data_IF_014602803736
#
_entry.id   IF_014602803736
#
_cell.length_a   1.000
_cell.length_b   1.000
_cell.length_c   1.000
_cell.angle_alpha   90.00
_cell.angle_beta   90.00
_cell.angle_gamma   90.00
#
_symmetry.space_group_name_H-M   'P 1'
#
loop_
_entity.id
_entity.type
_entity.pdbx_description
1 polymer ?
#
# COMPACT_ATOMS: atom_id res chain seq x y z
N UNK A 1 -8.18 55.34 -2.49
CA UNK A 1 -8.00 54.81 -3.85
C UNK A 1 -7.65 53.30 -4.66
N UNK A 2 -6.39 53.27 -4.31
CA UNK A 2 -5.44 52.35 -4.81
C UNK A 2 -5.31 51.22 -3.55
N UNK A 3 -5.37 51.27 -2.71
CA UNK A 3 -5.64 50.12 -1.65
C UNK A 3 -6.80 49.17 -1.79
N UNK A 4 -7.81 49.98 -2.11
CA UNK A 4 -9.08 49.17 -2.68
C UNK A 4 -9.10 48.05 -3.81
N UNK A 5 -8.18 48.81 -5.14
CA UNK A 5 -8.30 48.07 -5.88
C UNK A 5 -7.34 47.10 -6.04
N UNK A 6 -6.24 46.93 -4.94
CA UNK A 6 -5.16 46.14 -4.85
C UNK A 6 -5.30 44.84 -3.78
N UNK A 7 -6.78 45.13 -3.05
CA UNK A 7 -7.23 44.24 -2.41
C UNK A 7 -8.60 43.54 -3.50
N UNK A 8 -8.85 44.19 -4.07
CA UNK A 8 -9.88 43.24 -5.01
C UNK A 8 -9.31 42.69 -5.74
N UNK A 9 -7.97 43.04 -6.41
CA UNK A 9 -7.26 42.05 -7.53
C UNK A 9 -6.74 40.68 -6.46
N UNK A 10 -6.14 41.03 -5.12
CA UNK A 10 -5.81 39.77 -4.48
C UNK A 10 -6.84 38.88 -4.03
N UNK A 11 -7.73 39.48 -4.16
CA UNK A 11 -9.21 38.73 -3.98
C UNK A 11 -9.46 37.79 -5.09
N UNK A 12 -9.76 38.29 -6.05
CA UNK A 12 -9.48 38.17 -7.82
C UNK A 12 -9.07 36.46 -7.89
N UNK A 13 -7.75 37.28 -7.59
CA UNK A 13 -6.45 35.94 -8.23
C UNK A 13 -6.49 34.71 -7.20
N UNK A 14 -6.95 34.78 -5.96
CA UNK A 14 -6.98 33.91 -4.79
C UNK A 14 -8.13 33.56 -5.26
N UNK A 15 -9.54 34.03 -5.53
CA UNK A 15 -10.39 32.87 -6.40
C UNK A 15 -9.85 32.19 -7.81
N UNK A 16 -8.86 33.02 -8.68
CA UNK A 16 -8.86 32.02 -9.86
C UNK A 16 -7.39 31.13 -9.74
N UNK A 17 -6.68 31.80 -8.70
CA UNK A 17 -6.08 30.53 -8.27
C UNK A 17 -6.39 29.44 -7.57
N UNK A 18 -7.16 29.82 -7.11
CA UNK A 18 -7.93 28.69 -6.16
C UNK A 18 -9.24 28.09 -7.21
N UNK A 19 -9.29 28.48 -7.88
CA UNK A 19 -10.73 28.13 -8.70
C UNK A 19 -10.22 28.01 -9.91
N UNK A 20 -9.08 27.69 -10.26
CA UNK A 20 -8.33 27.31 -11.54
C UNK A 20 -7.68 26.17 -11.43
N UNK A 21 -6.97 26.17 -10.16
CA UNK A 21 -6.21 24.97 -9.97
C UNK A 21 -6.71 23.92 -9.38
N UNK A 22 -7.87 24.00 -8.68
CA UNK A 22 -8.70 23.49 -8.26
C UNK A 22 -9.49 22.71 -9.18
N UNK A 23 -9.21 23.10 -10.32
CA UNK A 23 -10.71 22.63 -11.34
C UNK A 23 -10.47 21.66 -12.32
N UNK A 24 -8.53 21.17 -12.74
CA UNK A 24 -8.40 20.79 -14.10
C UNK A 24 -7.81 19.05 -13.98
N UNK A 25 -6.82 19.18 -13.04
CA UNK A 25 -5.92 17.93 -12.55
C UNK A 25 -6.05 17.27 -11.52
N UNK A 26 -5.80 18.01 -10.46
CA UNK A 26 -5.67 17.03 -9.21
C UNK A 26 -6.70 16.53 -8.56
N UNK A 27 -8.31 16.97 -8.59
CA UNK A 27 -9.55 16.05 -8.20
C UNK A 27 -9.42 14.77 -9.42
N UNK A 28 -8.76 15.02 -10.70
CA UNK A 28 -9.11 13.60 -11.14
C UNK A 28 -8.31 12.58 -11.23
N UNK A 29 -7.00 12.52 -10.05
CA UNK A 29 -6.54 11.77 -10.05
C UNK A 29 -7.23 11.01 -8.40
N UNK A 30 -7.41 11.76 -7.11
CA UNK A 30 -8.05 11.91 -6.58
C UNK A 30 -9.44 11.05 -6.61
N UNK A 31 -9.93 11.54 -7.62
CA UNK A 31 -11.62 10.41 -8.45
C UNK A 31 -11.16 9.45 -8.96
N UNK A 32 -9.82 9.19 -9.47
CA UNK A 32 -9.39 8.01 -9.97
C UNK A 32 -9.25 7.08 -8.87
N UNK A 33 -8.46 7.38 -8.06
CA UNK A 33 -8.41 6.38 -6.67
C UNK A 33 -9.45 6.38 -6.01
N UNK A 34 -9.80 7.56 -5.63
CA UNK A 34 -11.94 6.97 -5.14
C UNK A 34 -12.20 6.11 -6.02
N UNK A 35 -12.01 5.74 -7.05
CA UNK A 35 -12.65 4.71 -7.75
C UNK A 35 -12.58 3.18 -7.48
N UNK A 36 -11.26 3.36 -7.98
CA UNK A 36 -10.43 2.12 -7.44
C UNK A 36 -10.60 1.56 -6.04
N UNK A 37 -10.79 2.15 -5.15
CA UNK A 37 -11.08 2.27 -3.80
C UNK A 37 -12.61 1.26 -3.51
N UNK A 38 -13.44 1.29 -5.11
CA UNK A 38 -14.57 0.82 -5.19
C UNK A 38 -14.42 -0.59 -5.52
N UNK A 39 -13.33 -0.96 -6.59
CA UNK A 39 -13.24 -1.98 -7.38
C UNK A 39 -12.46 -3.00 -6.48
N UNK A 40 -12.92 -3.91 -6.59
CA UNK A 40 -12.67 -4.98 -5.44
C UNK A 40 -11.39 -5.66 -5.75
N UNK A 41 -10.98 -5.19 -7.05
CA UNK A 41 -9.63 -5.97 -8.03
C UNK A 41 -8.07 -5.24 -7.48
N UNK A 42 -7.03 -6.07 -7.49
CA UNK A 42 -5.65 -5.81 -7.76
C UNK A 42 -5.41 -4.23 -8.40
N UNK A 43 -4.42 -3.19 -8.41
CA UNK A 43 -4.61 -2.59 -9.13
C UNK A 43 -3.17 -2.08 -9.43
N UNK A 44 -2.75 -1.83 -10.76
CA UNK A 44 -1.64 -1.01 -11.43
C UNK A 44 -2.01 0.94 -10.87
N UNK A 45 -0.33 0.73 -10.21
CA UNK A 45 -0.71 2.39 -9.96
C UNK A 45 0.46 3.36 -10.38
N UNK A 46 0.96 2.62 -11.65
CA UNK A 46 1.85 3.19 -12.80
C UNK A 46 1.29 3.99 -13.71
N UNK A 47 0.31 4.19 -14.22
CA UNK A 47 -0.60 5.70 -14.82
C UNK A 47 -0.92 6.33 -13.89
N UNK A 48 -1.34 6.47 -12.32
CA UNK A 48 -1.29 6.97 -11.55
C UNK A 48 -0.42 7.95 -10.94
N UNK A 49 0.89 6.96 -10.87
CA UNK A 49 2.07 7.70 -10.84
C UNK A 49 2.77 8.89 -12.17
N UNK A 50 2.40 8.13 -13.58
CA UNK A 50 2.73 9.26 -14.76
C UNK A 50 1.66 10.43 -14.80
N UNK A 51 0.62 10.11 -14.18
CA UNK A 51 -0.34 11.23 -14.57
C UNK A 51 -0.09 12.24 -13.10
N UNK A 52 0.64 11.76 -11.63
CA UNK A 52 1.07 12.95 -10.66
C UNK A 52 2.86 13.36 -11.27
N UNK A 53 3.32 12.89 -11.87
CA UNK A 53 4.62 13.79 -12.42
C UNK A 53 4.13 14.31 -13.78
N UNK A 54 3.33 14.51 -14.33
CA UNK A 54 2.65 15.54 -15.68
C UNK A 54 2.16 16.81 -15.00
N UNK A 55 1.63 16.10 -13.69
CA UNK A 55 0.94 17.51 -12.84
C UNK A 55 1.95 18.42 -12.18
N UNK A 56 3.29 17.52 -11.63
CA UNK A 56 3.91 18.15 -10.99
C UNK A 56 5.08 19.20 -11.98
N UNK A 57 4.68 18.54 -13.22
CA UNK A 57 6.10 19.04 -14.43
C UNK A 57 5.13 20.57 -14.83
N UNK A 58 3.50 20.69 -14.56
CA UNK A 58 3.10 21.76 -15.09
C UNK A 58 2.78 22.86 -13.63
N UNK A 59 2.94 21.99 -12.50
CA UNK A 59 3.05 22.95 -11.47
C UNK A 59 4.45 23.57 -11.64
N UNK A 60 5.68 23.14 -12.08
CA UNK A 60 6.72 23.89 -12.30
C UNK A 60 6.94 25.07 -12.87
N UNK A 61 5.84 25.12 -13.78
CA UNK A 61 6.08 25.78 -15.44
C UNK A 61 5.08 27.11 -14.97
N UNK A 62 4.02 27.19 -14.22
CA UNK A 62 2.46 27.97 -13.88
C UNK A 62 3.25 29.11 -12.92
N UNK A 63 3.53 28.71 -11.60
CA UNK A 63 3.97 29.51 -10.65
C UNK A 63 5.00 30.25 -10.72
N UNK A 64 5.22 31.32 -11.13
CA UNK A 64 6.71 32.36 -11.55
C UNK A 64 6.29 33.32 -10.08
N UNK A 65 4.57 33.68 -9.62
CA UNK A 65 4.74 34.78 -9.27
C UNK A 65 4.92 34.92 -7.53
N UNK A 66 5.84 35.30 -6.79
CA UNK A 66 6.10 35.37 -5.06
C UNK A 66 5.16 35.26 -4.64
N UNK A 67 4.20 35.82 -4.86
CA UNK A 67 2.29 35.85 -3.64
C UNK A 67 2.06 35.04 -4.31
N UNK A 68 2.05 34.13 -4.82
CA UNK A 68 1.78 32.43 -4.94
C UNK A 68 2.77 31.06 -4.37
N UNK A 69 3.68 32.01 -3.82
CA UNK A 69 4.93 30.94 -3.88
C UNK A 69 4.55 29.80 -2.17
N UNK A 70 4.00 30.42 -1.66
CA UNK A 70 3.19 29.36 -0.35
C UNK A 70 2.24 28.59 -1.22
N UNK A 71 1.13 28.33 -1.91
CA UNK A 71 0.68 27.78 -2.33
C UNK A 71 0.75 26.96 -3.64
N UNK A 72 1.92 27.68 -4.12
CA UNK A 72 2.95 26.43 -4.94
C UNK A 72 3.34 25.53 -4.16
N UNK A 73 4.30 25.63 -2.88
CA UNK A 73 4.55 24.85 -2.13
C UNK A 73 3.98 23.95 -1.45
N UNK A 74 2.90 24.01 -1.14
CA UNK A 74 1.59 23.61 -0.39
C UNK A 74 1.26 22.35 -1.63
N UNK A 75 0.78 22.91 -2.82
CA UNK A 75 0.53 21.71 -3.93
C UNK A 75 1.67 21.17 -4.37
N UNK A 76 3.17 21.63 -4.46
CA UNK A 76 4.14 20.49 -4.65
C UNK A 76 4.41 19.66 -3.32
N UNK A 77 4.30 19.99 -2.23
CA UNK A 77 4.33 19.01 -0.78
C UNK A 77 3.07 17.61 -1.28
N UNK A 78 2.25 18.25 -1.74
CA UNK A 78 0.42 16.63 -2.12
C UNK A 78 0.79 15.87 -3.11
N UNK A 79 1.52 16.64 -4.16
CA UNK A 79 2.06 15.59 -5.63
C UNK A 79 2.68 14.95 -5.19
N UNK A 80 3.72 15.65 -4.37
CA UNK A 80 5.02 14.86 -4.33
C UNK A 80 5.23 13.69 -3.37
N UNK A 81 4.31 13.98 -2.17
CA UNK A 81 4.18 12.84 -1.12
C UNK A 81 3.23 12.21 -1.96
N UNK A 82 2.14 11.90 -2.55
CA UNK A 82 1.58 11.39 -3.31
C UNK A 82 1.98 10.38 -4.56
N UNK A 83 2.87 11.14 -5.06
CA UNK A 83 3.88 10.64 -5.78
C UNK A 83 4.75 9.12 -5.86
N UNK A 84 5.55 9.55 -4.33
CA UNK A 84 6.46 8.75 -3.41
C UNK A 84 5.57 7.77 -2.72
N UNK A 85 4.11 7.70 -2.20
CA UNK A 85 3.41 6.97 -1.89
C UNK A 85 2.82 5.88 -3.10
N UNK A 86 2.84 6.54 -3.78
CA UNK A 86 2.11 5.68 -4.90
C UNK A 86 3.32 4.64 -5.66
N UNK A 87 4.66 5.25 -5.49
CA UNK A 87 6.04 4.20 -6.14
C UNK A 87 5.81 3.39 -4.98
N UNK A 88 6.08 3.48 -3.91
CA UNK A 88 6.48 2.55 -2.36
C UNK A 88 5.08 1.62 -3.04
N UNK A 89 3.87 1.90 -3.31
CA UNK A 89 3.20 0.62 -3.49
C UNK A 89 3.64 -0.35 -4.59
N UNK A 90 3.83 0.30 -6.13
CA UNK A 90 4.43 -0.34 -6.74
C UNK A 90 5.77 -1.26 -6.84
N UNK A 91 6.79 -0.12 -5.84
CA UNK A 91 7.96 -1.73 -5.29
C UNK A 91 7.51 -2.35 -4.46
N UNK A 92 6.80 -2.01 -3.96
CA UNK A 92 6.03 -3.49 -3.06
C UNK A 92 5.45 -4.74 -3.65
N UNK A 93 4.88 -4.08 -4.52
CA UNK A 93 4.27 -5.53 -5.86
C UNK A 93 5.46 -6.00 -6.41
N UNK A 94 6.78 -5.35 -6.37
CA UNK A 94 7.56 -5.99 -7.35
C UNK A 94 9.23 -6.53 -6.34
N UNK A 95 8.55 -6.48 -4.90
CA UNK A 95 9.13 -6.78 -4.02
C UNK A 95 10.67 -5.72 -3.87
N UNK A 96 11.18 -4.87 -4.40
CA UNK A 96 11.86 -3.70 -4.32
C UNK A 96 12.03 -3.14 -2.98
N UNK A 97 13.30 -3.72 -2.05
CA UNK A 97 13.22 -3.45 -0.45
C UNK A 97 13.99 -2.19 -0.27
N UNK A 98 15.12 -1.58 -0.92
CA UNK A 98 15.79 -0.50 -0.92
C UNK A 98 15.07 0.60 -1.53
N UNK A 99 14.58 0.93 -2.68
CA UNK A 99 14.00 1.17 -3.33
C UNK A 99 12.64 2.10 -2.85
N UNK A 100 11.98 1.07 -2.08
CA UNK A 100 10.39 1.43 -1.68
C UNK A 100 11.08 1.71 -0.19
N UNK A 101 12.10 1.70 0.76
CA UNK A 101 12.06 2.23 1.76
C UNK A 101 12.11 3.81 1.75
N UNK A 102 13.07 4.31 0.49
CA UNK A 102 13.63 4.98 0.30
C UNK A 102 12.57 6.28 -0.47
N UNK A 103 11.49 5.67 -1.09
CA UNK A 103 10.31 6.40 -1.34
C UNK A 103 9.25 6.74 0.23
N UNK A 104 9.48 5.38 0.70
CA UNK A 104 8.40 6.02 2.04
C UNK A 104 8.94 7.01 3.17
N UNK A 105 10.87 7.03 3.06
CA UNK A 105 11.41 7.65 3.55
C UNK A 105 10.82 9.19 3.60
N UNK A 106 11.18 9.61 1.90
CA UNK A 106 11.30 10.94 1.55
C UNK A 106 9.42 11.50 1.48
N UNK A 107 8.42 10.32 1.52
CA UNK A 107 7.06 10.67 1.65
C UNK A 107 7.03 10.97 3.61
N UNK A 108 7.68 10.55 4.28
CA UNK A 108 7.67 10.86 5.70
C UNK A 108 8.00 12.51 6.17
N UNK A 109 9.31 12.25 5.40
CA UNK A 109 10.21 13.69 5.62
C UNK A 109 9.23 14.78 5.07
N UNK A 110 8.67 14.84 3.83
CA UNK A 110 7.99 15.68 3.30
C UNK A 110 6.61 15.85 3.83
N UNK A 111 5.99 14.96 4.29
CA UNK A 111 4.91 15.30 5.37
C UNK A 111 4.99 15.97 6.45
N UNK A 112 5.98 15.72 7.41
CA UNK A 112 6.53 16.35 8.17
C UNK A 112 6.98 18.13 8.48
N UNK A 113 7.99 18.37 6.85
CA UNK A 113 8.09 19.40 6.64
C UNK A 113 6.37 20.24 6.14
N UNK A 114 5.76 19.38 5.60
CA UNK A 114 4.27 20.13 5.45
C UNK A 114 2.93 20.71 6.53
N UNK A 115 3.81 19.75 7.93
CA UNK A 115 2.85 19.92 9.21
C UNK A 115 3.98 21.10 10.02
N UNK A 116 4.96 21.19 9.73
CA UNK A 116 5.98 22.66 10.45
C UNK A 116 5.16 24.03 9.72
N UNK A 117 4.58 23.59 8.21
CA UNK A 117 4.27 24.77 7.30
C UNK A 117 2.48 25.21 7.89
N UNK A 118 1.73 24.29 8.84
CA UNK A 118 0.30 24.49 9.49
C UNK A 118 0.79 25.46 10.31
N UNK A 119 0.11 26.40 9.98
CA UNK A 119 0.04 27.38 11.12
C UNK A 119 -0.75 27.08 12.60
N UNK A 120 -0.41 26.85 13.94
CA UNK A 120 -0.64 26.17 14.73
C UNK A 120 -2.22 27.01 14.98
N UNK A 121 -2.15 28.40 14.69
CA UNK A 121 -3.86 29.31 14.79
C UNK A 121 -5.11 28.86 14.88
N UNK A 122 -5.14 27.98 13.33
CA UNK A 122 -6.44 27.12 13.27
C UNK A 122 -6.45 25.94 14.40
N UNK A 123 -5.82 25.60 15.44
CA UNK A 123 -6.24 25.08 16.73
C UNK A 123 -7.03 25.81 17.87
N UNK A 124 -7.20 26.86 17.60
CA UNK A 124 -7.98 27.52 18.71
C UNK A 124 -9.51 28.67 18.03
N UNK A 125 -9.91 27.93 17.16
CA UNK A 125 -11.01 28.68 16.88
C UNK A 125 -12.01 28.32 18.59
N UNK A 126 -11.78 29.88 19.11
CA UNK A 126 -12.95 30.83 20.27
C UNK A 126 -14.05 29.68 20.65
N UNK A 127 -13.81 29.34 21.81
CA UNK A 127 -15.33 29.74 22.66
C UNK A 127 -16.21 29.24 22.46
N UNK A 128 -16.47 27.39 22.60
CA UNK A 128 -17.32 27.04 22.52
C UNK A 128 -17.24 25.62 23.27
N UNK A 129 -17.86 25.01 23.97
CA UNK A 129 -17.76 23.87 24.63
C UNK A 129 -17.60 22.51 24.42
N UNK A 130 -16.91 22.27 23.46
CA UNK A 130 -16.85 20.62 22.63
C UNK A 130 -15.53 20.20 22.29
N UNK A 131 -14.86 19.36 22.67
CA UNK A 131 -13.50 18.58 22.31
C UNK A 131 -13.25 19.23 21.37
N UNK A 132 -12.12 20.16 21.31
CA UNK A 132 -11.53 20.68 20.14
C UNK A 132 -10.46 19.77 19.82
N UNK A 133 -10.88 18.82 18.60
CA UNK A 133 -9.77 17.93 17.73
C UNK A 133 -8.90 19.31 16.79
N UNK A 134 -7.54 19.60 17.18
CA UNK A 134 -7.16 20.40 16.08
C UNK A 134 -6.94 19.49 14.83
N UNK A 135 -8.07 20.27 14.40
CA UNK A 135 -8.20 19.59 12.28
C UNK A 135 -7.34 19.48 11.84
N UNK A 136 -6.22 19.01 11.55
CA UNK A 136 -5.37 18.75 10.87
C UNK A 136 -6.00 19.04 9.16
N UNK A 137 -5.21 19.80 8.06
CA UNK A 137 -6.20 19.27 6.38
C UNK A 137 -6.03 18.20 6.46
N UNK A 138 -7.84 18.19 6.20
CA UNK A 138 -8.43 16.60 5.58
C UNK A 138 -7.69 15.76 4.72
N UNK A 139 -7.03 16.24 3.72
CA UNK A 139 -6.26 15.53 2.61
C UNK A 139 -4.68 15.03 3.34
N UNK A 140 -4.23 16.35 3.88
CA UNK A 140 -3.13 15.71 4.76
C UNK A 140 -3.07 14.64 5.63
N UNK A 141 -4.36 14.90 6.15
CA UNK A 141 -4.40 13.71 7.26
C UNK A 141 -4.86 12.30 6.51
N UNK A 142 -5.15 12.35 5.10
CA UNK A 142 -5.36 11.24 4.48
C UNK A 142 -4.13 10.38 4.04
N UNK A 143 -3.18 11.36 3.52
CA UNK A 143 -1.86 11.15 2.78
C UNK A 143 -1.08 10.64 4.15
N UNK A 144 -1.38 11.05 5.54
CA UNK A 144 -0.91 10.55 6.57
C UNK A 144 -1.30 9.20 6.95
N UNK A 145 -2.13 8.93 7.00
CA UNK A 145 -3.04 7.71 7.10
C UNK A 145 -2.59 6.70 6.03
N UNK A 146 -2.98 7.05 4.74
CA UNK A 146 -2.63 6.50 3.46
C UNK A 146 -0.79 5.89 4.25
N UNK A 147 0.03 6.76 4.27
CA UNK A 147 1.57 6.58 4.83
C UNK A 147 1.64 4.83 6.03
N UNK A 148 0.80 5.58 6.67
CA UNK A 148 0.86 4.35 7.76
C UNK A 148 0.51 3.05 7.68
N UNK A 149 -0.47 2.86 6.40
CA UNK A 149 -1.01 1.34 6.01
C UNK A 149 0.38 1.39 4.94
N UNK A 150 0.92 2.02 4.27
CA UNK A 150 1.64 1.64 3.69
C UNK A 150 2.52 1.01 4.40
N UNK A 151 3.29 1.72 5.18
CA UNK A 151 4.55 1.24 6.33
C UNK A 151 3.86 -0.05 6.99
N UNK A 152 2.44 0.20 7.26
CA UNK A 152 2.08 -1.75 7.44
C UNK A 152 2.14 -2.71 6.58
N UNK A 153 1.64 -2.43 5.62
CA UNK A 153 2.42 -3.50 4.34
C UNK A 153 3.67 -4.18 4.05
N UNK A 154 4.53 -2.75 3.93
CA UNK A 154 5.89 -2.87 4.38
C UNK A 154 6.71 -3.88 5.22
N UNK A 155 6.11 -3.51 6.19
CA UNK A 155 6.51 -4.35 7.40
C UNK A 155 6.00 -5.62 7.23
N UNK A 156 4.71 -6.05 6.46
CA UNK A 156 4.59 -7.69 6.02
C UNK A 156 5.11 -8.06 5.03
N UNK A 157 5.60 -7.22 3.63
CA UNK A 157 6.01 -8.12 3.14
C UNK A 157 7.58 -8.17 3.00
N UNK A 158 8.02 -6.79 3.66
CA UNK A 158 9.48 -7.37 3.96
C UNK A 158 10.02 -8.19 5.54
N UNK A 159 8.76 -8.66 6.10
CA UNK A 159 8.92 -9.22 7.48
C UNK A 159 10.06 -10.17 7.07
N UNK A 160 10.72 -10.99 7.15
CA UNK A 160 12.31 -11.55 6.99
C UNK A 160 13.50 -10.78 6.60
N UNK A 161 13.24 -9.76 5.71
CA UNK A 161 14.10 -9.17 5.56
C UNK A 161 14.85 -7.95 7.01
N UNK A 162 13.47 -7.33 7.57
CA UNK A 162 13.67 -7.18 8.83
C UNK A 162 13.70 -7.46 9.53
N UNK A 163 13.76 -9.11 10.12
CA UNK A 163 13.78 -10.08 10.75
C UNK A 163 15.19 -9.97 10.86
N UNK A 164 15.83 -10.09 10.16
CA UNK A 164 17.20 -10.48 9.77
C UNK A 164 18.27 -8.68 10.02
N UNK A 165 17.51 -7.85 10.05
CA UNK A 165 18.64 -6.48 9.85
C UNK A 165 18.27 -6.01 11.57
N UNK A 166 16.96 -6.73 12.16
CA UNK A 166 16.69 -6.34 13.57
C UNK A 166 16.10 -7.50 14.65
N UNK A 167 15.89 -6.83 15.95
CA UNK A 167 15.81 -8.51 17.18
C UNK A 167 14.31 -8.71 16.93
N UNK A 168 14.02 -9.68 16.36
CA UNK A 168 12.78 -10.48 16.02
C UNK A 168 11.68 -9.39 16.84
N UNK A 169 12.01 -9.71 18.60
CA UNK A 169 11.16 -9.31 19.42
C UNK A 169 10.18 -7.85 19.10
N UNK A 170 11.62 -6.99 19.06
CA UNK A 170 11.09 -5.81 18.52
C UNK A 170 10.53 -5.58 17.38
N UNK A 171 10.85 -5.73 16.61
CA UNK A 171 10.42 -6.12 15.15
C UNK A 171 8.45 -6.00 15.39
N UNK A 172 8.26 -7.16 16.25
CA UNK A 172 6.54 -7.59 16.71
C UNK A 172 6.58 -6.49 17.38
N UNK A 173 6.97 -6.12 18.28
CA UNK A 173 6.53 -4.60 18.97
C UNK A 173 6.26 -4.00 17.86
N UNK A 174 7.22 -3.29 17.37
CA UNK A 174 7.47 -2.14 16.11
C UNK A 174 6.06 -1.93 15.14
N UNK A 175 5.84 -3.18 14.70
CA UNK A 175 4.95 -3.66 13.44
C UNK A 175 3.15 -3.69 14.37
N UNK A 176 3.12 -4.50 15.47
CA UNK A 176 2.05 -3.84 16.57
C UNK A 176 1.18 -2.39 16.51
N UNK A 177 2.59 -1.35 17.01
CA UNK A 177 2.13 -0.13 16.86
C UNK A 177 1.70 0.32 15.56
N UNK A 178 1.91 -0.07 14.40
CA UNK A 178 1.64 -0.30 13.06
C UNK A 178 -0.16 0.64 12.93
N UNK A 179 -0.72 1.14 12.06
CA UNK A 179 -2.24 1.07 12.33
C UNK A 179 -2.97 0.23 12.09
N UNK A 180 -2.07 -1.13 11.00
CA UNK A 180 -2.92 -2.67 10.64
C UNK A 180 -1.37 -3.70 10.95
N UNK A 181 -1.34 -4.50 11.78
CA UNK A 181 -1.13 -5.43 12.50
C UNK A 181 -1.57 -6.45 11.81
N UNK A 182 -0.29 -6.84 10.15
CA UNK A 182 -0.92 -7.88 9.20
C UNK A 182 -0.63 -9.22 9.93
N UNK A 183 0.83 -9.04 10.93
CA UNK A 183 1.28 -10.60 11.21
C UNK A 183 0.76 -10.89 12.24
N UNK A 184 0.25 -10.31 13.23
CA UNK A 184 -0.71 -9.95 14.28
C UNK A 184 -2.05 -11.26 13.60
N UNK A 185 -2.45 -10.54 12.54
CA UNK A 185 -3.93 -11.10 12.43
C UNK A 185 -4.02 -12.70 11.35
N UNK A 186 -2.41 -12.72 10.95
CA UNK A 186 -2.26 -13.89 10.36
C UNK A 186 -2.07 -14.70 11.45
N UNK A 187 -1.25 -14.59 12.79
CA UNK A 187 -1.03 -15.55 13.97
C UNK A 187 -1.93 -15.52 14.39
N UNK A 188 -3.48 -14.87 14.39
CA UNK A 188 -4.51 -15.02 15.34
C UNK A 188 -5.37 -15.94 14.36
N UNK A 189 -5.53 -15.78 12.91
CA UNK A 189 -6.11 -16.41 12.02
C UNK A 189 -5.83 -18.15 12.06
N UNK A 190 -4.47 -18.58 11.67
CA UNK A 190 -3.74 -19.60 11.90
C UNK A 190 -4.21 -20.13 12.89
N UNK A 191 -4.19 -20.01 14.63
CA UNK A 191 -4.28 -20.42 15.37
C UNK A 191 -5.67 -20.63 15.82
N UNK A 192 -7.07 -19.76 15.43
CA UNK A 192 -7.83 -20.20 14.99
C UNK A 192 -8.80 -20.90 14.13
N UNK A 193 -8.07 -20.96 12.95
CA UNK A 193 -9.08 -21.82 12.17
C UNK A 193 -7.70 -23.06 11.68
N UNK A 194 -7.01 -23.76 12.88
CA UNK A 194 -5.84 -24.82 12.79
C UNK A 194 -5.32 -24.78 10.45
N UNK A 195 -4.93 -23.05 10.41
CA UNK A 195 -4.76 -23.53 8.98
C UNK A 195 -2.64 -24.38 9.26
N UNK A 196 -2.52 -24.96 8.64
CA UNK A 196 -0.72 -25.76 8.54
C UNK A 196 0.24 -24.74 8.68
N UNK A 197 -0.21 -24.00 7.46
CA UNK A 197 0.74 -22.78 7.29
C UNK A 197 0.04 -21.67 6.15
N UNK A 198 0.63 -20.18 6.43
CA UNK A 198 0.20 -18.86 5.47
C UNK A 198 1.20 -18.70 4.98
N UNK A 199 0.89 -18.16 3.47
CA UNK A 199 1.99 -17.84 2.49
C UNK A 199 1.55 -16.00 1.96
N UNK A 200 2.83 -15.48 1.80
CA UNK A 200 2.24 -14.26 0.46
C UNK A 200 3.48 -15.01 -0.10
N UNK A 201 3.18 -14.81 -1.50
CA UNK A 201 3.54 -15.69 -2.43
C UNK A 201 4.09 -14.61 -3.64
N UNK A 202 5.40 -14.41 -3.79
CA UNK A 202 5.92 -13.77 -4.80
C UNK A 202 5.82 -14.35 -6.34
N UNK A 203 5.34 -13.99 -7.82
CA UNK A 203 5.54 -14.09 -8.98
C UNK A 203 6.74 -13.42 -9.08
N UNK A 204 7.67 -14.18 -9.36
CA UNK A 204 8.83 -13.18 -9.92
C UNK A 204 9.26 -13.34 -11.21
N UNK A 205 8.04 -14.07 -12.09
CA UNK A 205 8.71 -13.91 -13.72
C UNK A 205 9.03 -12.56 -14.16
N UNK A 206 9.82 -12.50 -14.96
CA UNK A 206 10.50 -10.94 -15.84
C UNK A 206 10.80 -10.17 -14.96
N UNK A 207 11.23 -10.32 -13.27
CA UNK A 207 11.80 -10.18 -12.82
C UNK A 207 13.16 -9.91 -12.20
N UNK A 208 14.30 -8.52 -12.27
CA UNK A 208 15.56 -8.49 -13.00
C UNK A 208 15.76 -8.39 -11.36
N UNK A 209 17.22 -9.14 -10.80
CA UNK A 209 17.72 -8.49 -9.97
C UNK A 209 17.75 -9.63 -8.70
N UNK A 210 18.91 -9.94 -7.51
CA UNK A 210 18.69 -10.72 -6.59
C UNK A 210 17.10 -10.87 -5.69
N UNK A 211 16.20 -11.28 -6.06
CA UNK A 211 14.80 -11.44 -5.79
C UNK A 211 14.98 -12.36 -4.72
N UNK A 212 16.16 -13.01 -4.64
CA UNK A 212 15.84 -14.29 -3.32
C UNK A 212 16.35 -14.07 -2.09
N UNK A 213 17.25 -13.10 -1.98
CA UNK A 213 17.74 -13.16 -0.38
C UNK A 213 16.65 -11.62 0.37
N UNK A 214 15.82 -10.97 -0.53
CA UNK A 214 14.70 -9.67 -0.30
C UNK A 214 16.07 -8.48 0.77
N UNK A 215 16.40 -7.99 0.23
CA UNK A 215 17.09 -6.72 0.53
C UNK A 215 18.16 -5.98 -0.50
N UNK A 216 19.08 -5.24 0.18
CA UNK A 216 19.43 -4.44 -0.39
C UNK A 216 21.04 -5.21 -0.96
N UNK A 217 20.78 -5.53 -2.44
CA UNK A 217 22.23 -5.64 -3.06
C UNK A 217 23.67 -4.95 -3.83
N UNK A 218 24.87 -4.84 -4.03
CA UNK A 218 25.53 -4.26 -4.77
C UNK A 218 24.84 -4.33 -6.23
N UNK A 219 24.51 -3.42 -6.87
CA UNK A 219 24.01 -2.87 -8.30
C UNK A 219 24.86 -4.00 -9.39
N UNK A 220 26.61 -4.00 -8.78
CA UNK A 220 27.70 -4.64 -9.80
C UNK A 220 27.66 -6.12 -9.67
N UNK A 221 26.79 -6.99 -8.73
CA UNK A 221 27.13 -8.13 -8.32
C UNK A 221 25.67 -8.62 -9.34
N UNK A 222 26.08 -9.72 -9.67
CA UNK A 222 25.94 -10.52 -11.30
C UNK A 222 24.53 -11.06 -10.61
N UNK A 223 23.54 -11.63 -10.82
CA UNK A 223 22.15 -12.11 -10.48
C UNK A 223 21.80 -13.09 -11.44
N UNK A 224 21.70 -14.28 -10.74
CA UNK A 224 21.49 -15.37 -11.92
C UNK A 224 19.61 -15.04 -12.15
N UNK A 225 18.87 -15.34 -13.22
CA UNK A 225 17.43 -15.18 -13.64
C UNK A 225 17.07 -16.51 -12.79
N UNK A 226 15.71 -16.89 -12.13
CA UNK A 226 15.10 -17.38 -11.81
C UNK A 226 14.54 -18.16 -12.43
N UNK A 227 14.48 -19.50 -12.38
CA UNK A 227 13.92 -20.24 -13.64
C UNK A 227 13.06 -21.28 -12.73
N UNK A 228 12.31 -22.02 -13.31
CA UNK A 228 11.57 -22.86 -12.93
C UNK A 228 10.50 -22.78 -12.17
N UNK A 229 10.64 -23.54 -11.10
CA UNK A 229 9.81 -23.61 -9.45
C UNK A 229 10.30 -22.60 -8.40
N UNK A 230 11.28 -21.75 -8.93
CA UNK A 230 12.12 -20.94 -8.10
C UNK A 230 11.60 -19.83 -8.72
N UNK A 231 10.91 -19.32 -9.41
CA UNK A 231 9.91 -18.21 -10.06
C UNK A 231 9.27 -18.11 -8.68
N UNK A 232 8.43 -19.01 -8.16
CA UNK A 232 7.71 -18.27 -7.06
C UNK A 232 8.52 -18.63 -6.33
N UNK A 233 8.38 -17.15 -4.97
CA UNK A 233 9.26 -16.93 -3.88
C UNK A 233 8.27 -16.64 -2.67
N UNK A 234 8.45 -17.63 -1.58
CA UNK A 234 7.65 -17.38 -0.25
C UNK A 234 8.45 -15.80 -0.02
N UNK A 235 7.68 -14.35 -0.18
CA UNK A 235 8.11 -13.06 1.03
C UNK A 235 7.57 -13.19 2.88
N UNK A 236 6.61 -14.61 2.65
CA UNK A 236 6.51 -14.52 4.16
C UNK A 236 5.80 -15.86 4.55
N UNK A 237 6.41 -16.28 5.45
CA UNK A 237 5.45 -17.68 6.17
C UNK A 237 5.71 -17.40 7.24
N UNK A 238 4.28 -18.09 7.73
CA UNK A 238 3.79 -18.55 9.25
C UNK A 238 3.04 -20.04 9.31
N UNK A 239 3.39 -21.08 10.09
CA UNK A 239 4.77 -20.86 11.00
C UNK A 239 6.16 -20.43 10.60
N UNK A 240 6.76 -19.37 11.01
CA UNK A 240 8.34 -19.60 10.90
C UNK A 240 8.96 -20.19 10.34
N UNK A 241 8.77 -21.42 11.26
CA UNK A 241 9.38 -22.63 11.82
C UNK A 241 9.24 -23.57 10.33
N UNK A 242 8.60 -23.58 9.36
CA UNK A 242 7.83 -24.57 8.27
C UNK A 242 8.39 -23.97 7.32
N UNK A 243 9.66 -24.36 6.72
CA UNK A 243 9.95 -24.25 5.27
C UNK A 243 9.21 -24.62 4.06
N UNK A 244 9.35 -23.79 2.85
CA UNK A 244 8.44 -24.10 1.85
C UNK A 244 8.54 -26.13 2.07
N UNK A 245 7.14 -26.48 2.10
CA UNK A 245 6.83 -27.62 1.89
C UNK A 245 6.53 -28.13 0.41
N UNK A 246 8.36 -29.05 -0.42
CA UNK A 246 7.90 -29.44 -1.42
C UNK A 246 6.85 -30.44 -1.69
N UNK A 247 5.55 -30.67 -0.82
CA UNK A 247 4.54 -31.67 -1.31
C UNK A 247 3.40 -30.51 -1.35
N UNK A 248 3.19 -29.09 -1.11
CA UNK A 248 2.51 -28.58 -1.26
C UNK A 248 2.64 -27.31 -2.30
N UNK A 249 3.90 -26.66 -2.65
CA UNK A 249 4.36 -25.93 -3.14
C UNK A 249 3.81 -26.36 -5.08
N UNK A 250 3.80 -27.48 -5.49
CA UNK A 250 3.45 -27.40 -6.97
C UNK A 250 1.73 -27.18 -6.96
N UNK A 251 0.96 -27.66 -6.10
CA UNK A 251 -0.59 -26.83 -6.29
C UNK A 251 -0.49 -25.24 -6.10
N UNK A 252 -0.10 -25.13 -4.98
CA UNK A 252 0.24 -23.14 -4.63
C UNK A 252 0.71 -22.92 -6.36
N UNK A 253 1.73 -22.87 -6.61
CA UNK A 253 1.88 -22.78 -8.09
C UNK A 253 1.04 -22.90 -8.92
N UNK A 254 0.23 -24.36 -9.33
CA UNK A 254 -0.59 -24.71 -9.91
C UNK A 254 -2.25 -23.56 -10.34
N UNK A 255 -2.27 -23.06 -8.77
CA UNK A 255 -3.59 -22.08 -8.18
C UNK A 255 -3.15 -20.89 -8.95
N UNK A 256 -1.92 -20.14 -8.24
CA UNK A 256 -1.36 -19.11 -9.02
C UNK A 256 -1.81 -18.77 -10.64
N UNK A 257 -0.79 -19.44 -11.19
CA UNK A 257 -1.13 -19.64 -12.80
C UNK A 257 -2.65 -20.06 -13.54
N UNK A 258 -3.35 -20.77 -12.84
CA UNK A 258 -4.82 -20.70 -13.01
C UNK A 258 -5.39 -19.40 -12.81
N UNK A 259 -5.21 -18.39 -11.83
CA UNK A 259 -5.43 -17.04 -11.27
C UNK A 259 -5.56 -16.00 -12.17
N UNK A 260 -6.10 -15.74 -14.02
CA UNK A 260 -6.91 -15.31 -14.47
C UNK A 260 -7.12 -13.87 -13.88
N UNK A 261 -8.43 -13.98 -13.03
CA UNK A 261 -8.79 -13.05 -12.83
C UNK A 261 -8.75 -12.28 -11.29
N UNK A 262 -8.03 -13.00 -10.68
CA UNK A 262 -7.04 -12.28 -9.58
C UNK A 262 -7.77 -11.95 -8.52
N UNK A 263 -9.21 -12.04 -8.02
CA UNK A 263 -9.95 -11.15 -7.76
C UNK A 263 -11.27 -12.02 -6.52
N UNK A 264 -11.67 -12.97 -6.46
CA UNK A 264 -11.89 -13.69 -5.69
C UNK A 264 -10.86 -14.73 -5.21
N UNK A 265 -11.50 -15.18 -3.93
CA UNK A 265 -10.60 -16.23 -2.93
C UNK A 265 -10.90 -17.91 -4.11
N UNK A 266 -9.85 -18.15 -4.31
CA UNK A 266 -9.50 -19.64 -5.07
C UNK A 266 -9.80 -20.88 -4.10
N UNK A 267 -10.24 -22.09 -4.42
CA UNK A 267 -9.93 -23.31 -3.32
C UNK A 267 -9.78 -23.98 -3.99
N UNK A 268 -8.76 -24.77 -3.97
CA UNK A 268 -8.68 -26.58 -4.48
C UNK A 268 -8.48 -27.52 -3.49
N UNK A 269 -8.77 -28.33 -3.26
CA UNK A 269 -8.80 -30.01 -2.74
C UNK A 269 -7.72 -30.92 -3.36
N UNK A 270 -6.64 -31.03 -2.89
CA UNK A 270 -6.17 -32.02 -3.12
C UNK A 270 -6.27 -33.34 -2.03
N UNK A 271 -7.34 -34.69 -2.67
CA UNK A 271 -7.43 -36.13 -1.90
C UNK A 271 -5.96 -36.65 -1.37
N UNK A 272 -6.24 -36.99 -0.25
CA UNK A 272 -5.28 -37.84 -0.30
C UNK A 272 -4.86 -39.04 -1.02
N UNK A 273 -3.74 -39.53 -0.91
CA UNK A 273 -3.43 -40.39 -1.64
C UNK A 273 -2.22 -41.80 -0.49
N UNK A 274 -1.68 -43.19 -1.17
CA UNK A 274 -1.07 -43.31 -0.10
C UNK A 274 0.30 -42.85 0.23
N UNK A 275 0.71 -41.81 -0.58
CA UNK A 275 1.94 -41.00 0.20
C UNK A 275 1.62 -39.25 0.53
N UNK A 276 0.86 -39.29 0.55
CA UNK A 276 -0.08 -37.87 0.89
C UNK A 276 -0.98 -37.58 1.65
N UNK A 277 -1.04 -36.63 3.41
CA UNK A 277 -2.44 -36.25 3.13
C UNK A 277 -3.52 -35.61 3.00
N UNK A 278 -4.70 -35.29 3.07
CA UNK A 278 -5.48 -34.42 2.23
C UNK A 278 -5.37 -33.10 3.17
N UNK A 279 -5.62 -32.11 1.56
CA UNK A 279 -5.06 -30.81 1.49
C UNK A 279 -6.19 -29.80 1.32
N UNK A 280 -6.43 -28.99 1.76
CA UNK A 280 -6.80 -28.09 0.95
C UNK A 280 -6.48 -26.61 0.93
N UNK A 281 -6.64 -26.00 0.03
CA UNK A 281 -5.56 -24.63 -0.69
C UNK A 281 -6.51 -23.56 -0.84
N UNK A 282 -6.65 -22.23 -0.01
CA UNK A 282 -7.13 -21.09 -0.36
C UNK A 282 -6.25 -20.05 -0.68
N UNK A 283 -6.58 -19.41 -1.93
CA UNK A 283 -5.64 -18.47 -2.66
C UNK A 283 -6.29 -17.03 -3.09
N UNK A 284 -5.89 -15.96 -2.90
CA UNK A 284 -6.11 -14.59 -3.59
C UNK A 284 -4.73 -13.54 -3.41
N UNK A 285 -5.05 -13.71 -4.84
CA UNK A 285 -4.29 -12.10 -5.32
C UNK A 285 -4.35 -10.84 -4.14
N UNK A 286 -3.15 -10.58 -3.77
CA UNK A 286 -3.69 -9.06 -2.65
C UNK A 286 -2.70 -8.00 -3.75
N UNK A 287 -1.84 -8.26 -4.39
CA UNK A 287 -1.07 -7.91 -5.57
C UNK A 287 -1.06 -7.69 -6.80
N UNK A 288 -0.58 -7.20 -7.45
CA UNK A 288 0.22 -7.07 -8.86
C UNK A 288 1.04 -8.38 -9.11
N UNK A 289 1.73 -9.13 -8.07
CA UNK A 289 2.44 -10.04 -8.20
C UNK A 289 2.63 -10.57 -7.01
N UNK A 290 1.71 -10.85 -6.30
CA UNK A 290 1.91 -11.44 -5.03
C UNK A 290 0.32 -12.00 -4.57
N UNK A 291 0.71 -13.21 -3.85
CA UNK A 291 -0.85 -14.04 -3.46
C UNK A 291 -0.63 -14.34 -1.81
N UNK A 292 -1.67 -14.08 -1.63
CA UNK A 292 -2.09 -15.13 -0.26
C UNK A 292 -2.45 -16.40 -0.54
N UNK A 293 -1.81 -17.21 0.39
CA UNK A 293 -1.69 -18.57 0.21
C UNK A 293 -2.20 -19.50 1.96
N UNK A 294 -3.28 -20.00 1.99
CA UNK A 294 -3.59 -20.46 3.02
C UNK A 294 -3.63 -22.10 2.72
N UNK A 295 -3.28 -22.82 3.63
CA UNK A 295 -2.62 -24.31 3.28
C UNK A 295 -3.43 -25.02 4.94
N UNK A 296 -4.19 -26.21 4.47
CA UNK A 296 -4.45 -26.91 5.57
C UNK A 296 -4.16 -28.75 5.25
N UNK A 297 -3.99 -29.33 6.14
CA UNK A 297 -3.32 -30.71 5.99
C UNK A 297 -5.14 -31.50 6.41
N UNK A 298 -6.22 -30.87 6.03
CA UNK A 298 -6.96 -31.54 6.65
C UNK A 298 -8.11 -31.14 5.10
N UNK A 299 -9.98 -31.74 4.62
CA UNK A 299 -10.35 -31.47 3.99
C UNK A 299 -11.28 -30.23 4.53
N UNK A 300 -11.32 -28.99 3.82
CA UNK A 300 -12.13 -27.93 4.19
C UNK A 300 -12.83 -27.61 3.15
N UNK A 301 -14.03 -27.06 3.55
CA UNK A 301 -15.25 -26.41 2.82
C UNK A 301 -15.14 -25.18 2.21
N UNK A 302 -15.20 -25.34 0.44
CA UNK A 302 -14.95 -24.02 0.28
C UNK A 302 -15.57 -22.97 0.27
N UNK A 303 -17.15 -23.29 1.01
CA UNK A 303 -17.60 -22.27 1.53
C UNK A 303 -17.73 -21.81 2.89
N UNK A 304 -16.57 -22.18 3.40
CA UNK A 304 -16.25 -21.91 4.99
C UNK A 304 -16.10 -20.35 4.91
N UNK A 305 -16.96 -19.65 5.86
CA UNK A 305 -17.18 -18.31 5.71
C UNK A 305 -16.07 -17.69 6.35
N UNK A 306 -15.61 -18.11 7.06
CA UNK A 306 -14.54 -17.42 8.29
C UNK A 306 -13.33 -17.36 7.76
N UNK A 307 -12.71 -18.43 6.41
CA UNK A 307 -11.53 -18.10 5.95
C UNK A 307 -11.68 -17.11 4.69
N UNK A 308 -13.03 -17.44 3.91
CA UNK A 308 -13.01 -16.85 2.77
C UNK A 308 -13.46 -15.07 3.87
N UNK A 309 -13.83 -14.85 4.64
CA UNK A 309 -14.19 -13.47 5.08
C UNK A 309 -12.75 -12.70 5.42
N UNK A 310 -11.60 -13.61 6.30
CA UNK A 310 -10.41 -13.42 6.44
C UNK A 310 -9.94 -12.83 5.00
N UNK A 311 -9.50 -13.71 3.72
CA UNK A 311 -9.08 -13.79 3.05
C UNK A 311 -9.54 -12.47 2.52
N UNK A 312 -10.78 -12.29 2.11
CA UNK A 312 -11.60 -10.85 1.97
C UNK A 312 -10.60 -9.93 2.19
N UNK A 313 -11.18 -9.74 3.71
CA UNK A 313 -11.11 -8.69 4.49
C UNK A 313 -9.01 -8.01 4.52
N UNK A 314 -8.55 -9.07 4.54
CA UNK A 314 -6.79 -8.88 4.34
C UNK A 314 -6.56 -8.26 2.97
N UNK A 315 -6.76 -8.84 1.95
CA UNK A 315 -6.70 -8.31 0.79
C UNK A 315 -6.80 -6.69 0.50
N UNK A 316 -8.54 -6.58 0.81
CA UNK A 316 -9.07 -5.34 0.55
C UNK A 316 -8.15 -4.56 1.50
N UNK A 317 -7.56 -4.87 2.26
CA UNK A 317 -6.71 -4.18 3.74
C UNK A 317 -5.01 -4.01 3.00
N UNK A 318 -4.44 -4.88 2.11
CA UNK A 318 -3.29 -4.64 1.26
C UNK A 318 -3.55 -4.19 0.33
N UNK A 319 -4.55 -4.14 -0.79
CA UNK A 319 -5.15 -3.56 -1.68
C UNK A 319 -5.57 -1.54 -1.17
N UNK A 320 -5.63 -1.37 0.05
CA UNK A 320 -5.65 0.27 0.60
C UNK A 320 -6.81 0.66 -0.30
N UNK A 321 -7.56 -0.59 -0.09
CA UNK A 321 -9.15 -0.19 -0.61
C UNK A 321 -9.86 0.76 0.23
N UNK A 322 -10.23 0.60 1.11
CA UNK A 322 -10.96 1.71 2.49
C UNK A 322 -10.32 3.29 2.79
N UNK A 323 -8.98 3.22 2.53
CA UNK A 323 -8.45 4.24 2.64
C UNK A 323 -8.65 5.23 0.96
N UNK A 324 -8.46 4.42 0.06
CA UNK A 324 -8.40 5.01 -1.06
C UNK A 324 -9.94 5.16 -1.11
N UNK A 325 -10.94 4.29 -0.93
CA UNK A 325 -12.61 4.87 -1.40
C UNK A 325 -12.89 5.55 -0.10
N UNK A 326 -12.25 6.06 0.91
CA UNK A 326 -12.37 7.05 1.57
C UNK A 326 -12.27 8.47 1.09
N UNK A 327 -11.99 8.88 -0.19
CA UNK A 327 -11.42 10.13 -1.22
C UNK A 327 -12.88 10.44 -1.44
N UNK A 328 -13.41 9.54 -1.57
CA UNK A 328 -15.06 9.73 -2.19
C UNK A 328 -15.77 11.00 -1.28
N UNK A 329 -15.31 11.09 0.24
CA UNK A 329 -16.00 12.20 0.91
C UNK A 329 -15.69 13.33 0.76
N UNK A 330 -14.50 13.68 0.00
CA UNK A 330 -13.69 14.67 -0.71
C UNK A 330 -14.05 15.45 -1.97
N UNK A 331 -14.27 13.96 -2.96
CA UNK A 331 -14.42 14.39 -3.86
C UNK A 331 -16.22 14.97 -4.27
N UNK A 332 -16.88 14.85 -3.15
CA UNK A 332 -18.40 15.38 -3.18
C UNK A 332 -18.68 16.49 -2.22
N UNK A 333 -17.33 17.52 -1.50
CA UNK A 333 -17.49 18.42 -1.08
C UNK A 333 -17.20 19.52 -1.29
#
# INVERSE_FOLDING_TARGET
HSLLQLRKTTTTLSTWVRNGLHTSYAPKIYEQLASLGTIRQWVNFNDLVMMCEEIQMDYSREFHHPLVSSLRAVCSFECDILCHLLRAQILMSTWSYLPCVLQLYDAHSKLNSWSDMIPVKEIKATFSRSSGKSSLPPLYNWLFKLKGILLSKFGFYFYDTLARQTIPAELKVALSKCPEDFVGKVQAFQKKSDATNVYLVLDAHGLTGHIRDGGYHNPDKYAVPLQGMETYTPIFSYPHERAISPVHWPNIIMMINSDSDGNKVKFFYDKATDRRPHSSYFIVRVDTRISLVVVFESKKNEKESSINSFLVDISAQLRCQNIMAGLKSFARS
#
